data_IF_020333502605
#
_entry.id   IF_020333502605
#
_cell.length_a   1.000
_cell.length_b   1.000
_cell.length_c   1.000
_cell.angle_alpha   90.00
_cell.angle_beta   90.00
_cell.angle_gamma   90.00
#
_symmetry.space_group_name_H-M   'P 1'
#
loop_
_entity.id
_entity.type
_entity.pdbx_description
1 polymer ?
#
# COMPACT_ATOMS: atom_id res chain seq x y z
N UNK A 1 54.52 59.44 1.98
CA UNK A 1 53.40 59.10 2.84
C UNK A 1 52.91 57.65 2.46
N UNK A 2 52.81 56.28 3.32
CA UNK A 2 51.75 55.59 3.28
C UNK A 2 50.50 55.47 4.36
N UNK A 3 49.60 55.85 3.90
CA UNK A 3 48.33 55.83 4.86
C UNK A 3 48.07 54.39 4.78
N UNK A 4 48.32 54.14 5.99
CA UNK A 4 47.85 52.87 6.82
C UNK A 4 46.39 53.00 6.82
N UNK A 5 45.48 52.44 6.10
CA UNK A 5 44.24 51.76 6.37
C UNK A 5 44.20 51.05 7.60
N UNK A 6 43.61 52.10 8.96
CA UNK A 6 43.21 51.20 9.94
C UNK A 6 41.87 51.11 9.72
N UNK A 7 41.63 49.57 9.04
CA UNK A 7 40.60 49.00 9.30
C UNK A 7 39.47 49.25 10.65
N UNK A 8 38.14 49.47 10.41
CA UNK A 8 37.65 50.01 11.67
C UNK A 8 37.59 48.70 12.50
N UNK A 9 37.35 48.33 13.86
CA UNK A 9 37.07 47.33 14.84
C UNK A 9 36.07 46.83 14.69
N UNK A 10 34.76 47.27 14.12
CA UNK A 10 33.68 47.08 13.91
C UNK A 10 33.13 46.39 12.19
N UNK A 11 33.98 46.79 11.79
CA UNK A 11 34.01 45.95 10.35
C UNK A 11 35.06 44.27 10.61
N UNK A 12 35.61 44.39 10.94
CA UNK A 12 36.24 43.26 11.63
C UNK A 12 35.23 41.99 12.19
N UNK A 13 34.10 42.97 13.54
CA UNK A 13 33.50 42.35 13.77
C UNK A 13 32.22 41.70 13.23
N UNK A 14 31.93 42.85 12.66
CA UNK A 14 30.58 42.25 11.84
C UNK A 14 30.74 41.09 10.85
N UNK A 15 32.27 41.27 10.17
CA UNK A 15 32.61 39.99 9.30
C UNK A 15 32.71 38.57 10.01
N UNK A 16 33.28 39.07 11.26
CA UNK A 16 33.22 37.60 11.91
C UNK A 16 31.57 36.52 12.23
N UNK A 17 30.81 37.65 12.86
CA UNK A 17 29.67 37.69 12.81
C UNK A 17 28.93 37.16 11.78
N UNK A 18 29.05 37.59 10.50
CA UNK A 18 28.74 37.01 9.06
C UNK A 18 29.42 35.90 8.88
N UNK A 19 30.08 35.56 8.76
CA UNK A 19 31.48 34.32 9.00
C UNK A 19 31.01 33.00 10.04
N UNK A 20 30.50 33.35 11.19
CA UNK A 20 29.50 32.31 12.22
C UNK A 20 28.25 31.65 11.60
N UNK A 21 27.77 32.93 11.11
CA UNK A 21 26.27 32.93 10.74
C UNK A 21 26.34 31.24 9.33
N UNK A 22 27.67 31.59 8.37
CA UNK A 22 27.37 30.98 7.17
C UNK A 22 27.08 29.10 7.36
N UNK A 23 28.06 28.33 8.34
CA UNK A 23 27.77 26.59 8.72
C UNK A 23 26.00 26.36 8.66
N UNK A 24 25.40 27.38 9.62
CA UNK A 24 24.13 27.46 10.13
C UNK A 24 23.38 27.59 8.73
N UNK A 25 22.96 28.17 8.13
CA UNK A 25 22.36 28.35 6.73
C UNK A 25 22.80 27.16 5.78
N UNK A 26 24.04 26.56 5.71
CA UNK A 26 24.77 25.45 4.90
C UNK A 26 23.84 23.96 5.71
N UNK A 27 24.23 24.13 7.27
CA UNK A 27 23.48 22.44 7.38
C UNK A 27 21.91 23.22 7.29
N UNK A 28 21.34 23.54 7.84
CA UNK A 28 19.64 23.86 7.29
C UNK A 28 19.22 23.12 6.35
N UNK A 29 19.75 23.47 5.08
CA UNK A 29 19.64 22.64 4.18
C UNK A 29 19.34 21.31 4.18
N UNK A 30 20.54 20.66 4.63
CA UNK A 30 20.36 19.31 5.38
C UNK A 30 19.92 18.69 6.33
N UNK A 31 19.44 19.58 7.28
CA UNK A 31 18.82 19.21 8.39
C UNK A 31 17.25 19.35 8.22
N UNK A 32 16.74 20.01 7.14
CA UNK A 32 15.57 20.23 6.18
C UNK A 32 14.73 19.09 5.31
N UNK A 33 16.40 18.62 4.87
CA UNK A 33 16.27 17.29 3.79
C UNK A 33 16.04 15.59 5.14
N UNK A 34 16.92 16.17 5.84
CA UNK A 34 16.88 14.85 7.04
C UNK A 34 15.37 14.63 7.83
N UNK A 35 14.79 15.86 7.99
CA UNK A 35 13.80 15.73 8.37
C UNK A 35 12.32 15.59 7.71
N UNK A 36 12.43 16.01 6.28
CA UNK A 36 11.90 15.87 5.19
C UNK A 36 11.95 13.72 5.16
N UNK A 37 12.92 13.53 4.98
CA UNK A 37 12.68 12.06 4.61
C UNK A 37 12.51 11.18 5.68
N UNK A 38 12.58 11.58 6.83
CA UNK A 38 12.11 10.81 7.95
C UNK A 38 10.46 11.35 8.67
N UNK A 39 10.10 12.27 8.31
CA UNK A 39 8.49 13.19 7.80
C UNK A 39 7.83 11.84 7.29
N UNK A 40 6.35 11.76 8.69
CA UNK A 40 5.14 10.81 8.16
C UNK A 40 4.03 11.78 8.16
N UNK A 41 3.45 11.94 7.54
CA UNK A 41 2.09 12.58 7.05
C UNK A 41 1.35 11.71 8.56
N UNK A 42 0.53 13.02 9.09
CA UNK A 42 -0.55 12.52 9.80
C UNK A 42 -1.65 11.68 9.35
N UNK A 43 -2.03 11.68 7.90
CA UNK A 43 -2.47 11.01 7.11
C UNK A 43 -2.45 9.68 6.56
N UNK A 44 -2.46 8.50 7.20
CA UNK A 44 -1.90 7.49 6.21
C UNK A 44 -3.25 6.35 5.99
N UNK A 45 -4.04 6.49 4.94
CA UNK A 45 -4.78 5.91 3.90
C UNK A 45 -4.80 4.12 3.74
N UNK A 46 -5.88 3.42 4.12
CA UNK A 46 -5.57 2.49 3.64
C UNK A 46 -6.33 2.09 2.57
N UNK A 47 -5.86 1.62 1.59
CA UNK A 47 -6.24 0.81 0.07
C UNK A 47 -6.88 -0.18 0.43
N UNK A 48 -8.18 -0.61 0.01
CA UNK A 48 -8.93 -1.59 -0.38
C UNK A 48 -8.99 -1.84 -1.45
N UNK A 49 -8.46 -2.99 -2.29
CA UNK A 49 -8.85 -3.19 -3.82
C UNK A 49 -9.30 -5.18 -4.05
N UNK A 50 -10.45 -4.86 -4.38
CA UNK A 50 -11.19 -5.93 -4.80
C UNK A 50 -10.63 -6.73 -6.01
N UNK A 51 -11.18 -8.29 -5.57
CA UNK A 51 -11.10 -9.54 -6.68
C UNK A 51 -11.68 -8.75 -7.67
N UNK A 52 -11.81 -10.26 -8.86
CA UNK A 52 -12.58 -9.95 -10.34
C UNK A 52 -14.37 -9.81 -9.87
N UNK A 53 -14.68 -9.66 -11.02
CA UNK A 53 -16.14 -9.27 -11.08
C UNK A 53 -16.73 -8.11 -10.17
N UNK A 54 -16.09 -7.58 -8.93
CA UNK A 54 -16.27 -6.93 -7.97
C UNK A 54 -16.13 -5.29 -8.24
N UNK A 55 -16.92 -4.50 -7.66
CA UNK A 55 -16.91 -3.73 -7.80
C UNK A 55 -16.33 -2.33 -6.72
N UNK A 56 -16.25 -1.28 -6.59
CA UNK A 56 -15.68 -0.37 -5.67
C UNK A 56 -16.73 -0.78 -4.10
N UNK A 57 -17.98 -0.85 -4.23
CA UNK A 57 -19.14 -1.14 -3.33
C UNK A 57 -18.57 -2.60 -2.72
N UNK A 58 -17.54 -3.29 -2.90
CA UNK A 58 -17.30 -4.69 -2.36
C UNK A 58 -17.11 -4.60 -1.03
N UNK A 59 -16.39 -3.90 -0.52
CA UNK A 59 -15.57 -3.89 0.83
C UNK A 59 -16.65 -2.73 1.67
N UNK A 60 -18.29 -2.56 1.14
CA UNK A 60 -19.36 -1.36 1.92
C UNK A 60 -19.01 -1.97 3.31
N UNK A 61 -19.51 -3.51 3.05
CA UNK A 61 -20.16 -4.14 4.59
C UNK A 61 -18.89 -3.86 5.48
N UNK A 62 -17.99 -4.61 4.78
CA UNK A 62 -16.49 -4.97 6.08
C UNK A 62 -16.31 -3.14 6.45
N UNK A 63 -16.20 -2.32 5.50
CA UNK A 63 -16.00 -1.10 6.45
C UNK A 63 -16.74 -0.29 7.51
N UNK A 64 -18.11 -0.67 6.99
CA UNK A 64 -18.94 -0.52 8.24
C UNK A 64 -19.05 -1.60 8.94
N UNK A 65 -18.67 -2.65 9.42
CA UNK A 65 -18.24 -3.52 10.14
C UNK A 65 -17.04 -3.01 11.23
N UNK A 66 -16.05 -3.02 10.30
CA UNK A 66 -14.50 -2.23 10.98
C UNK A 66 -14.88 -0.96 11.50
N UNK A 67 -15.95 0.09 11.32
CA UNK A 67 -16.10 1.78 11.81
C UNK A 67 -17.28 1.00 12.78
N UNK A 68 -18.23 0.02 12.84
CA UNK A 68 -18.25 -0.57 14.35
C UNK A 68 -17.76 -1.13 15.50
N UNK A 69 -16.65 -1.87 14.68
CA UNK A 69 -15.35 -2.31 15.73
C UNK A 69 -14.24 -1.76 16.16
N UNK A 70 -14.40 -0.71 16.13
CA UNK A 70 -13.08 0.85 16.40
C UNK A 70 -13.83 2.22 16.93
N UNK A 71 -13.12 2.75 18.01
CA UNK A 71 -13.34 3.33 18.36
C UNK A 71 -13.95 4.86 17.85
N UNK A 72 -13.02 4.84 16.86
CA UNK A 72 -13.08 6.20 15.92
C UNK A 72 -13.53 5.78 14.29
N UNK A 73 -14.53 5.64 13.79
CA UNK A 73 -14.62 5.79 12.44
C UNK A 73 -13.86 6.50 11.42
N UNK A 74 -13.51 5.49 10.89
CA UNK A 74 -13.00 5.48 9.31
C UNK A 74 -13.67 5.94 7.96
N UNK A 75 -12.79 7.06 7.61
CA UNK A 75 -14.34 7.66 6.16
C UNK A 75 -14.03 6.77 5.02
N UNK A 76 -14.70 6.64 4.31
CA UNK A 76 -14.77 5.44 3.53
C UNK A 76 -14.93 6.49 1.49
N UNK A 77 -13.34 6.29 0.99
CA UNK A 77 -14.36 6.86 -0.39
C UNK A 77 -13.81 5.84 -1.52
N UNK A 78 -14.32 6.11 -2.30
CA UNK A 78 -14.30 4.71 -3.34
C UNK A 78 -13.70 5.47 -4.34
N UNK A 79 -12.80 4.77 -5.35
CA UNK A 79 -12.76 5.58 -6.72
C UNK A 79 -12.67 4.56 -7.59
N UNK A 80 -13.48 4.47 -8.86
CA UNK A 80 -13.59 3.33 -10.10
C UNK A 80 -12.78 4.14 -10.90
N UNK A 81 -11.79 3.52 -11.25
CA UNK A 81 -10.44 3.81 -12.49
C UNK A 81 -11.36 3.06 -13.97
N UNK A 82 -11.73 3.89 -14.68
CA UNK A 82 -11.98 3.92 -15.94
C UNK A 82 -11.21 2.98 -16.89
N UNK A 83 -11.20 2.62 -18.36
CA UNK A 83 -10.55 1.78 -18.91
C UNK A 83 -9.58 2.67 -19.60
N UNK A 84 -10.34 3.62 -19.81
CA UNK A 84 -8.71 5.15 -20.36
C UNK A 84 -8.39 5.79 -18.93
N UNK A 85 -8.30 5.38 -18.14
CA UNK A 85 -7.74 5.86 -16.79
C UNK A 85 -8.35 7.17 -15.37
N UNK A 86 -9.45 7.65 -16.43
CA UNK A 86 -10.31 8.50 -15.70
C UNK A 86 -10.80 7.88 -14.56
N UNK A 87 -10.74 8.99 -13.12
CA UNK A 87 -11.56 8.25 -11.87
C UNK A 87 -12.78 9.56 -11.56
N UNK A 88 -13.50 7.96 -11.29
CA UNK A 88 -14.77 8.37 -10.78
C UNK A 88 -14.66 7.99 -9.40
N UNK A 89 -15.07 9.40 -8.51
CA UNK A 89 -15.05 9.61 -6.78
C UNK A 89 -16.45 9.18 -6.52
N UNK A 90 -16.23 8.86 -5.10
CA UNK A 90 -17.66 8.72 -4.04
C UNK A 90 -17.14 8.59 -3.13
N UNK A 91 -17.99 9.68 -1.93
CA UNK A 91 -18.17 9.41 -0.43
C UNK A 91 -16.75 10.83 -0.66
N UNK A 92 -16.68 11.10 1.08
CA UNK A 92 -15.37 12.02 1.41
C UNK A 92 -14.55 11.88 2.43
N UNK A 93 -13.53 12.31 2.38
CA UNK A 93 -12.82 12.31 3.83
C UNK A 93 -13.52 13.34 4.89
N UNK A 94 -13.90 12.60 5.86
CA UNK A 94 -14.22 13.88 6.58
C UNK A 94 -13.15 14.53 7.65
N UNK A 95 -12.89 15.50 7.90
CA UNK A 95 -12.03 16.78 8.90
C UNK A 95 -11.37 15.90 10.24
N UNK A 96 -10.02 15.58 10.61
CA UNK A 96 -9.63 14.94 11.37
C UNK A 96 -9.43 13.44 11.42
N UNK A 97 -10.23 13.27 10.41
CA UNK A 97 -9.71 11.47 10.00
C UNK A 97 -8.47 11.25 9.42
N UNK A 98 -7.58 11.17 9.91
CA UNK A 98 -6.19 10.73 9.89
C UNK A 98 -6.19 9.14 8.97
N UNK A 99 -7.16 8.26 8.81
CA UNK A 99 -6.64 6.80 8.54
C UNK A 99 -7.75 6.61 7.55
N UNK A 100 -8.69 7.23 6.82
CA UNK A 100 -9.29 6.70 5.83
C UNK A 100 -9.51 5.74 4.42
N UNK A 101 -10.14 4.79 4.89
CA UNK A 101 -10.52 3.95 4.46
C UNK A 101 -10.47 4.12 2.49
N UNK A 102 -9.91 3.73 1.27
CA UNK A 102 -10.05 4.15 -0.40
C UNK A 102 -9.98 2.56 -0.57
N UNK A 103 -11.40 2.27 -1.43
CA UNK A 103 -11.41 1.48 -2.10
C UNK A 103 -10.94 1.83 -3.60
N UNK A 104 -9.76 1.15 -4.32
CA UNK A 104 -9.70 1.46 -5.38
C UNK A 104 -10.17 -0.05 -6.44
N UNK A 105 -11.85 0.79 -6.99
CA UNK A 105 -11.93 -0.20 -8.16
C UNK A 105 -11.82 -0.06 -9.54
N UNK A 106 -12.29 -1.36 -10.59
CA UNK A 106 -11.86 -1.18 -11.98
C UNK A 106 -12.86 -0.94 -13.03
N UNK A 107 -12.99 -0.11 -13.68
CA UNK A 107 -14.14 -0.63 -14.95
C UNK A 107 -13.98 -1.99 -15.61
N UNK A 108 -12.97 -1.97 -15.74
CA UNK A 108 -12.56 -3.91 -16.18
C UNK A 108 -11.92 -4.22 -15.17
N UNK A 109 -13.03 -5.31 -14.37
CA UNK A 109 -12.62 -6.10 -13.61
C UNK A 109 -12.62 -7.49 -13.96
N UNK A 110 -12.64 -7.78 -15.22
CA UNK A 110 -12.13 -9.36 -15.50
C UNK A 110 -11.00 -10.04 -14.63
N UNK A 111 -10.52 -11.55 -14.68
CA UNK A 111 -9.88 -12.21 -14.39
C UNK A 111 -8.60 -12.12 -15.42
N UNK A 112 -7.50 -13.05 -15.76
CA UNK A 112 -6.85 -13.12 -16.24
C UNK A 112 -5.44 -12.05 -16.16
N UNK A 113 -4.38 -12.86 -16.73
CA UNK A 113 -2.92 -11.98 -16.33
C UNK A 113 -2.87 -10.98 -17.09
N UNK A 114 -3.49 -10.76 -18.54
CA UNK A 114 -3.21 -9.52 -18.86
C UNK A 114 -4.25 -8.47 -18.51
N UNK A 115 -5.44 -9.16 -17.78
CA UNK A 115 -6.03 -8.17 -17.10
C UNK A 115 -5.53 -6.85 -15.82
N UNK A 116 -4.90 -8.32 -14.67
CA UNK A 116 -4.13 -7.64 -13.68
C UNK A 116 -3.03 -7.25 -14.07
N UNK A 117 -2.11 -7.11 -15.07
CA UNK A 117 -1.07 -5.86 -14.86
C UNK A 117 -1.79 -4.95 -15.36
N UNK A 118 -2.69 -4.50 -16.25
CA UNK A 118 -3.22 -3.24 -16.53
C UNK A 118 -4.50 -3.07 -15.62
N UNK A 119 -4.91 -3.55 -14.72
CA UNK A 119 -5.50 -3.28 -13.29
C UNK A 119 -4.43 -2.40 -12.25
N UNK A 120 -3.12 -3.42 -12.22
CA UNK A 120 -1.82 -2.58 -11.28
C UNK A 120 -1.31 -1.41 -12.45
N UNK A 121 -1.92 -1.39 -13.35
CA UNK A 121 -1.49 -0.09 -13.80
C UNK A 121 -2.38 1.04 -13.79
N UNK A 122 -3.43 0.87 -13.88
CA UNK A 122 -4.74 2.04 -13.42
C UNK A 122 -4.97 2.10 -12.19
N UNK A 123 -3.97 1.10 -11.08
CA UNK A 123 -4.00 1.42 -9.49
C UNK A 123 -3.24 2.49 -9.71
N UNK A 124 -2.09 2.52 -10.16
CA UNK A 124 -0.61 3.55 -10.16
C UNK A 124 -1.36 4.82 -10.46
N UNK A 125 -2.38 5.05 -11.63
CA UNK A 125 -2.89 6.29 -11.78
C UNK A 125 -3.52 6.47 -10.60
N UNK A 126 -4.65 6.11 -9.83
CA UNK A 126 -5.10 6.54 -8.51
C UNK A 126 -4.68 6.52 -7.66
N UNK A 127 -3.26 5.75 -7.69
CA UNK A 127 -2.68 6.58 -5.96
C UNK A 127 -1.32 7.59 -6.75
N UNK A 128 -1.55 7.88 -7.51
CA UNK A 128 -0.78 9.01 -7.67
C UNK A 128 -1.69 10.68 -7.49
N UNK A 129 -2.83 10.31 -8.03
CA UNK A 129 -3.78 11.72 -7.61
C UNK A 129 -4.16 11.65 -6.53
N UNK A 130 -4.99 10.59 -6.17
CA UNK A 130 -5.00 10.42 -4.52
C UNK A 130 -3.89 11.15 -3.51
N UNK A 131 -2.77 10.54 -4.08
CA UNK A 131 -1.37 11.24 -3.35
C UNK A 131 -1.59 12.32 -3.74
N UNK A 132 -1.61 13.51 -4.85
CA UNK A 132 -1.70 14.51 -5.36
C UNK A 132 -2.73 15.01 -3.99
N UNK A 133 -4.14 14.49 -4.44
CA UNK A 133 -4.99 15.47 -3.27
C UNK A 133 -4.27 15.31 -2.09
N UNK A 134 -3.97 14.27 -0.89
CA UNK A 134 -4.78 14.01 0.07
C UNK A 134 -2.91 14.16 0.97
N UNK A 135 -1.98 15.06 -0.06
CA UNK A 135 -0.95 14.77 0.38
C UNK A 135 -0.38 13.93 1.22
N UNK A 136 -0.61 12.45 1.52
CA UNK A 136 -0.10 11.71 2.29
C UNK A 136 1.40 10.87 1.99
N UNK A 137 1.81 10.37 2.38
CA UNK A 137 3.41 10.26 1.95
C UNK A 137 3.86 8.46 2.81
N UNK A 138 2.56 7.96 3.48
CA UNK A 138 2.91 6.47 3.79
C UNK A 138 1.61 6.19 4.12
N UNK A 139 1.22 4.69 3.67
CA UNK A 139 -0.14 3.90 3.60
C UNK A 139 0.11 3.03 3.98
N UNK A 140 -1.14 2.03 4.43
CA UNK A 140 -1.22 0.58 4.59
C UNK A 140 -2.45 0.31 3.40
N UNK A 141 -1.98 -1.64 2.83
CA UNK A 141 -3.48 -1.38 2.00
C UNK A 141 -3.56 -3.00 2.09
N UNK A 142 -4.92 -3.52 2.49
CA UNK A 142 -5.42 -4.90 1.81
C UNK A 142 -6.03 -4.98 0.48
N UNK A 143 -5.67 -6.36 -0.28
CA UNK A 143 -6.50 -6.73 -1.73
C UNK A 143 -6.87 -8.22 -0.76
N UNK A 144 -7.92 -8.25 -1.64
CA UNK A 144 -8.67 -9.46 -1.93
C UNK A 144 -8.26 -10.06 -3.05
N UNK A 145 -8.41 -10.89 -3.75
CA UNK A 145 -8.15 -12.26 -4.17
C UNK A 145 -7.30 -11.64 -5.61
N UNK A 146 -7.44 -10.95 -6.88
CA UNK A 146 -7.05 -10.23 -7.74
C UNK A 146 -6.36 -9.13 -7.31
N UNK A 147 -6.75 -8.36 -6.08
CA UNK A 147 -6.71 -7.33 -5.38
C UNK A 147 -5.06 -7.18 -5.14
N UNK A 148 -5.19 -8.22 -4.20
CA UNK A 148 -3.41 -8.72 -3.19
C UNK A 148 -2.27 -8.59 -4.49
N UNK A 149 -2.72 -9.29 -5.76
CA UNK A 149 -1.60 -9.73 -7.03
C UNK A 149 -1.62 -7.95 -7.91
N UNK A 150 -2.34 -7.13 -7.98
CA UNK A 150 -2.44 -5.84 -8.03
C UNK A 150 -1.45 -4.64 -7.52
N UNK A 151 -1.78 -5.27 -6.13
CA UNK A 151 -1.03 -4.79 -5.20
C UNK A 151 0.01 -4.62 -4.91
N UNK A 152 0.73 -6.21 -4.96
CA UNK A 152 2.07 -6.48 -5.01
C UNK A 152 2.98 -5.88 -6.20
N UNK A 153 2.11 -6.16 -7.64
CA UNK A 153 2.78 -5.51 -8.86
C UNK A 153 2.74 -4.42 -8.52
N UNK A 154 2.03 -3.54 -7.97
CA UNK A 154 2.40 -1.74 -7.56
C UNK A 154 3.44 -1.64 -6.73
N UNK A 155 3.26 -2.79 -5.76
CA UNK A 155 4.54 -2.09 -5.10
C UNK A 155 6.25 -2.85 -5.61
N UNK A 156 5.76 -3.92 -6.18
CA UNK A 156 7.57 -3.98 -6.95
C UNK A 156 7.92 -3.01 -8.10
N UNK A 157 6.67 -2.35 -8.83
CA UNK A 157 6.76 -1.64 -10.20
C UNK A 157 6.78 -0.29 -9.95
N UNK A 158 5.94 0.50 -9.33
CA UNK A 158 5.64 1.40 -9.19
C UNK A 158 5.89 2.84 -8.07
N UNK A 159 5.26 1.92 -6.55
CA UNK A 159 5.83 2.43 -5.40
C UNK A 159 7.07 3.25 -5.27
N UNK A 160 8.38 2.79 -5.53
CA UNK A 160 9.64 3.30 -5.59
C UNK A 160 9.46 4.57 -6.15
N UNK A 161 8.77 5.12 -7.30
CA UNK A 161 9.11 6.27 -7.97
C UNK A 161 7.79 7.29 -7.31
N UNK A 162 6.81 6.69 -6.51
CA UNK A 162 5.49 7.70 -5.82
C UNK A 162 6.50 8.39 -4.48
N UNK A 163 7.69 7.60 -4.27
CA UNK A 163 8.49 8.24 -2.87
C UNK A 163 7.34 7.92 -1.35
N UNK A 164 6.03 7.33 -1.67
CA UNK A 164 5.57 7.01 -0.69
C UNK A 164 5.54 5.78 0.13
N UNK A 165 5.93 5.93 1.19
CA UNK A 165 5.85 4.33 2.49
C UNK A 165 5.07 3.25 2.65
N UNK A 166 5.16 2.30 1.91
CA UNK A 166 3.84 1.25 2.10
C UNK A 166 4.80 0.60 3.72
N UNK A 167 3.31 0.87 4.47
CA UNK A 167 3.75 0.08 5.92
C UNK A 167 3.41 -1.30 6.43
N UNK A 168 1.94 -1.72 5.28
CA UNK A 168 1.26 -3.05 5.82
C UNK A 168 1.07 -3.41 4.31
N UNK A 169 0.89 -5.11 4.06
CA UNK A 169 -0.01 -5.18 2.97
C UNK A 169 -0.28 -6.75 4.03
N UNK A 170 -1.74 -6.36 3.48
CA UNK A 170 -2.78 -7.88 3.46
C UNK A 170 -3.27 -8.16 2.51
N UNK A 171 -2.88 -9.50 1.87
CA UNK A 171 -3.92 -10.17 0.79
C UNK A 171 -4.56 -11.06 1.64
N UNK A 172 -5.76 -11.26 0.79
CA UNK A 172 -7.02 -12.27 1.30
C UNK A 172 -7.32 -13.13 0.14
N UNK A 173 -6.93 -14.59 0.28
CA UNK A 173 -6.99 -15.36 -1.13
C UNK A 173 -6.73 -14.87 -2.30
N UNK A 174 -5.46 -14.38 -2.31
CA UNK A 174 -4.51 -13.81 -3.57
C UNK A 174 -4.03 -15.02 -4.21
N UNK A 175 -4.24 -15.26 -5.38
CA UNK A 175 -3.92 -16.27 -6.25
C UNK A 175 -2.39 -15.92 -6.61
N UNK A 176 -1.11 -15.96 -6.00
CA UNK A 176 0.30 -15.80 -6.60
C UNK A 176 0.43 -16.66 -7.64
N UNK A 177 -0.22 -17.77 -7.84
CA UNK A 177 0.05 -18.70 -9.03
C UNK A 177 -1.19 -18.90 -9.98
N UNK A 178 -2.16 -17.98 -9.68
CA UNK A 178 -3.61 -17.87 -10.81
C UNK A 178 -4.41 -19.22 -10.08
N UNK A 179 -5.23 -19.72 -11.30
CA UNK A 179 -5.54 -21.08 -10.72
C UNK A 179 -5.05 -21.95 -11.52
N UNK A 180 -3.75 -22.20 -11.31
CA UNK A 180 -2.90 -23.12 -11.86
C UNK A 180 -3.07 -24.25 -10.68
N UNK A 181 -3.28 -25.70 -11.02
CA UNK A 181 -3.76 -26.48 -10.12
C UNK A 181 -2.44 -27.27 -9.53
N UNK A 182 -1.47 -27.40 -11.01
CA UNK A 182 -0.35 -28.15 -10.75
C UNK A 182 1.15 -27.39 -10.32
N UNK A 183 1.12 -27.92 -8.63
CA UNK A 183 2.20 -27.02 -8.11
C UNK A 183 3.37 -27.48 -8.42
N UNK A 184 3.72 -28.09 -9.58
CA UNK A 184 5.00 -28.01 -10.02
C UNK A 184 4.82 -27.29 -11.63
N UNK A 185 3.83 -26.56 -11.82
CA UNK A 185 3.54 -25.55 -12.78
C UNK A 185 3.25 -23.87 -12.63
N UNK A 186 4.70 -23.39 -12.87
CA UNK A 186 5.11 -22.16 -12.71
C UNK A 186 3.89 -21.04 -13.86
N UNK A 187 3.09 -20.09 -13.01
CA UNK A 187 2.77 -19.33 -14.29
C UNK A 187 3.17 -18.26 -14.49
N UNK A 188 3.20 -17.91 -15.76
CA UNK A 188 3.83 -16.35 -15.85
C UNK A 188 3.47 -15.11 -15.73
N UNK A 189 2.53 -14.95 -14.63
CA UNK A 189 2.19 -13.85 -13.01
C UNK A 189 3.24 -13.97 -12.18
N UNK A 190 3.21 -15.61 -11.49
CA UNK A 190 4.10 -15.96 -10.37
C UNK A 190 5.20 -15.67 -11.00
N UNK A 191 5.81 -15.98 -12.21
CA UNK A 191 7.33 -15.85 -12.79
C UNK A 191 7.87 -14.31 -12.42
N UNK A 192 6.69 -13.22 -13.02
CA UNK A 192 7.06 -12.26 -12.96
C UNK A 192 6.68 -11.11 -11.68
N UNK A 193 6.36 -11.84 -10.82
CA UNK A 193 6.14 -11.33 -9.10
C UNK A 193 8.24 -11.86 -8.78
N UNK A 194 8.31 -13.35 -8.43
CA UNK A 194 9.77 -13.66 -8.53
C UNK A 194 10.60 -12.70 -8.95
N UNK A 195 10.54 -12.86 -9.84
CA UNK A 195 11.76 -11.94 -10.83
C UNK A 195 11.79 -10.45 -10.21
N UNK A 196 10.88 -9.75 -9.94
CA UNK A 196 10.54 -8.25 -9.44
C UNK A 196 10.67 -8.15 -7.42
N UNK A 197 10.41 -9.18 -6.93
CA UNK A 197 10.32 -9.52 -5.64
C UNK A 197 11.65 -8.40 -4.95
N UNK A 198 12.99 -8.44 -5.36
CA UNK A 198 13.69 -7.45 -4.69
C UNK A 198 13.01 -6.00 -4.69
N UNK A 199 12.40 -5.35 -5.21
CA UNK A 199 12.69 -4.00 -5.45
C UNK A 199 10.82 -3.65 -4.21
N UNK A 200 10.44 -5.04 -3.42
CA UNK A 200 9.48 -4.81 -2.29
C UNK A 200 10.21 -3.89 -1.19
N UNK A 201 9.53 -3.27 -0.69
CA UNK A 201 9.95 -2.41 0.29
C UNK A 201 10.45 -2.90 1.66
N UNK A 202 12.00 -3.09 1.91
CA UNK A 202 12.37 -4.03 3.00
C UNK A 202 11.85 -3.38 4.19
N UNK A 203 11.17 -2.34 4.64
CA UNK A 203 10.52 -1.96 5.74
C UNK A 203 8.84 -2.82 6.05
N UNK A 204 8.08 -3.19 4.76
CA UNK A 204 7.16 -3.93 4.63
C UNK A 204 6.38 -4.82 5.71
N UNK A 205 5.42 -4.65 6.10
CA UNK A 205 4.94 -6.06 7.09
C UNK A 205 4.17 -6.47 6.10
N UNK A 206 4.03 -8.22 5.70
CA UNK A 206 2.97 -8.46 4.65
C UNK A 206 2.32 -10.16 5.76
N UNK A 207 0.97 -9.54 5.79
CA UNK A 207 0.05 -10.45 5.91
C UNK A 207 -0.50 -11.48 5.21
N UNK A 208 -0.18 -12.93 4.79
CA UNK A 208 -1.36 -13.55 3.78
C UNK A 208 -1.80 -14.37 4.00
N UNK A 209 -3.48 -14.27 3.87
CA UNK A 209 -4.32 -14.98 4.30
C UNK A 209 -4.85 -16.03 3.59
N UNK A 210 -4.85 -16.86 3.43
CA UNK A 210 -5.39 -17.83 2.93
C UNK A 210 -7.10 -18.73 3.53
N UNK A 211 -7.62 -18.73 2.70
CA UNK A 211 -8.84 -19.00 3.21
C UNK A 211 -8.92 -20.76 3.00
N UNK A 212 -9.85 -21.69 3.41
CA UNK A 212 -9.91 -23.09 3.61
C UNK A 212 -11.51 -23.52 3.88
N UNK A 213 -12.16 -23.55 2.53
CA UNK A 213 -13.07 -24.52 3.29
C UNK A 213 -13.17 -25.95 2.83
N UNK A 214 -12.24 -26.07 2.39
CA UNK A 214 -11.88 -27.38 2.18
C UNK A 214 -10.52 -27.71 2.23
N UNK A 215 -9.66 -28.83 2.38
CA UNK A 215 -8.35 -29.12 2.59
C UNK A 215 -7.28 -28.51 1.10
N UNK A 216 -8.07 -28.12 -0.18
CA UNK A 216 -7.97 -27.98 -1.31
C UNK A 216 -7.78 -26.92 -1.45
N UNK A 217 -8.58 -26.04 -1.04
CA UNK A 217 -8.55 -24.46 -1.25
C UNK A 217 -9.75 -23.59 -0.79
N UNK A 218 -10.57 -22.52 -0.99
CA UNK A 218 -11.72 -22.02 -0.59
C UNK A 218 -12.69 -21.73 -1.60
N UNK A 219 -12.49 -22.88 -2.67
CA UNK A 219 -13.73 -22.98 -3.86
C UNK A 219 -13.38 -22.53 -5.15
N UNK A 220 -12.87 -21.37 -5.33
CA UNK A 220 -12.02 -20.72 -6.43
C UNK A 220 -10.39 -21.28 -6.92
N UNK A 221 -9.87 -20.54 -5.67
CA UNK A 221 -8.39 -20.55 -5.57
C UNK A 221 -7.90 -21.81 -4.80
N UNK A 222 -6.91 -22.22 -5.19
CA UNK A 222 -5.87 -23.87 -5.07
C UNK A 222 -4.59 -22.77 -3.82
N UNK A 223 -5.19 -23.77 -2.69
CA UNK A 223 -4.30 -23.15 -1.29
C UNK A 223 -3.16 -22.77 -1.84
N UNK A 224 -2.45 -23.46 -2.90
CA UNK A 224 -1.19 -23.59 -3.01
C UNK A 224 -0.47 -22.52 -3.80
N UNK A 225 -1.31 -22.20 -4.57
CA UNK A 225 -1.81 -20.56 -5.62
C UNK A 225 -1.47 -19.62 -4.15
N UNK A 226 -2.14 -19.38 -3.29
CA UNK A 226 -2.15 -18.44 -2.24
C UNK A 226 -0.41 -18.02 -1.28
N UNK A 227 -0.48 -19.84 -0.74
CA UNK A 227 1.10 -20.40 -0.59
C UNK A 227 2.51 -19.94 -1.53
N UNK A 228 2.04 -19.83 -2.21
CA UNK A 228 3.04 -19.15 -2.89
C UNK A 228 3.93 -17.77 -2.93
N UNK A 229 2.67 -17.12 -2.47
CA UNK A 229 3.22 -16.16 -1.73
C UNK A 229 4.43 -16.00 -0.80
N UNK A 230 4.92 -16.80 -0.41
CA UNK A 230 6.20 -17.18 1.23
C UNK A 230 7.16 -16.98 0.13
N UNK A 231 7.08 -17.38 -1.64
CA UNK A 231 8.34 -17.09 -2.23
C UNK A 231 8.82 -15.39 -3.26
N UNK A 232 7.67 -14.97 -2.70
CA UNK A 232 7.77 -13.82 -3.02
C UNK A 232 8.45 -12.88 -1.91
N UNK A 233 7.60 -13.02 -0.87
CA UNK A 233 7.89 -12.08 0.34
C UNK A 233 9.06 -12.47 1.47
N UNK A 234 9.03 -13.55 1.61
CA UNK A 234 9.96 -14.29 2.54
C UNK A 234 11.43 -13.73 2.28
N UNK A 235 12.15 -13.33 3.18
CA UNK A 235 13.66 -12.42 2.97
C UNK A 235 14.02 -11.45 2.54
N UNK A 236 12.43 -10.82 1.64
CA UNK A 236 12.50 -9.74 1.00
C UNK A 236 12.23 -8.35 2.10
N UNK A 237 11.11 -8.90 2.56
CA UNK A 237 10.33 -7.62 3.57
C UNK A 237 10.28 -7.53 4.64
N UNK A 238 10.46 -7.09 5.50
CA UNK A 238 10.87 -6.91 7.24
C UNK A 238 9.79 -7.92 7.96
N UNK A 239 8.54 -8.22 7.69
CA UNK A 239 7.83 -9.38 8.22
C UNK A 239 7.48 -9.99 7.09
N UNK A 240 6.74 -11.32 7.19
CA UNK A 240 6.14 -11.83 6.31
C UNK A 240 5.14 -13.16 7.02
N UNK A 241 4.06 -12.77 7.46
CA UNK A 241 3.18 -13.97 7.78
C UNK A 241 2.42 -14.45 7.36
N UNK A 242 2.43 -15.90 7.51
CA UNK A 242 0.87 -16.30 6.25
C UNK A 242 -0.23 -16.92 7.42
N UNK A 243 -1.23 -16.95 7.20
CA UNK A 243 -2.72 -16.91 8.48
C UNK A 243 -3.88 -18.11 7.54
N UNK A 244 -4.03 -19.36 8.01
CA UNK A 244 -5.16 -20.18 7.50
C UNK A 244 -6.33 -19.52 8.13
N UNK A 245 -7.09 -19.27 7.27
CA UNK A 245 -8.65 -19.26 8.18
C UNK A 245 -9.43 -20.26 7.17
N UNK A 246 -10.11 -21.17 8.51
CA UNK A 246 -11.05 -22.20 8.24
C UNK A 246 -12.33 -22.27 8.85
N UNK A 247 -13.11 -22.31 7.96
CA UNK A 247 -14.70 -22.83 8.29
C UNK A 247 -15.24 -22.46 7.07
N UNK A 248 -17.11 -22.68 7.79
CA UNK A 248 -17.93 -22.42 6.55
C UNK A 248 -18.07 -20.76 5.98
N UNK A 249 -17.37 -20.51 6.61
CA UNK A 249 -17.61 -18.79 5.95
C UNK A 249 -16.02 -18.45 5.51
N UNK A 250 -15.35 -19.62 4.69
CA UNK A 250 -14.08 -19.20 4.43
C UNK A 250 -14.06 -19.01 2.49
N UNK A 251 -15.07 -19.40 2.00
CA UNK A 251 -15.56 -19.38 0.45
C UNK A 251 -14.72 -17.84 -0.16
N UNK A 252 -14.43 -18.12 -1.23
CA UNK A 252 -13.40 -17.14 -1.90
C UNK A 252 -14.46 -15.68 -1.62
N UNK A 253 -15.57 -15.78 -2.04
CA UNK A 253 -16.57 -14.47 -1.63
C UNK A 253 -16.86 -13.67 -0.68
N UNK A 254 -16.58 -14.55 0.67
CA UNK A 254 -17.40 -13.93 1.80
C UNK A 254 -16.04 -13.82 2.76
N UNK A 255 -14.85 -14.38 2.60
CA UNK A 255 -13.53 -13.99 3.13
C UNK A 255 -13.42 -12.39 3.68
N UNK A 256 -13.47 -11.70 2.78
CA UNK A 256 -13.73 -10.22 3.50
C UNK A 256 -14.14 -9.77 4.63
N UNK A 257 -15.36 -10.52 4.40
CA UNK A 257 -16.31 -10.19 5.74
C UNK A 257 -16.50 -11.05 6.60
N UNK A 258 -15.92 -12.08 7.02
CA UNK A 258 -15.63 -13.18 7.92
C UNK A 258 -15.05 -12.57 9.32
N UNK A 259 -15.82 -12.44 10.59
CA UNK A 259 -15.10 -11.47 11.71
C UNK A 259 -13.85 -12.48 12.16
N UNK A 260 -13.51 -12.94 11.68
CA UNK A 260 -11.76 -13.62 11.78
C UNK A 260 -10.92 -12.39 11.54
N UNK A 261 -11.28 -11.88 10.06
CA UNK A 261 -10.72 -11.74 9.09
C UNK A 261 -10.98 -10.09 9.36
N UNK A 262 -12.17 -9.59 9.72
CA UNK A 262 -12.45 -8.46 10.01
C UNK A 262 -11.41 -8.59 11.39
N UNK A 263 -11.37 -8.71 12.65
CA UNK A 263 -10.49 -9.19 13.80
C UNK A 263 -8.83 -9.27 13.04
N UNK A 264 -8.20 -9.81 12.37
CA UNK A 264 -7.13 -9.22 11.61
C UNK A 264 -6.65 -8.48 10.86
N UNK A 265 -7.90 -7.31 10.49
CA UNK A 265 -7.97 -6.17 9.88
C UNK A 265 -7.75 -5.22 10.70
N UNK A 266 -7.94 -5.11 11.66
CA UNK A 266 -8.17 -4.17 12.96
C UNK A 266 -6.91 -4.47 13.48
N UNK A 267 -6.36 -5.75 13.78
CA UNK A 267 -5.04 -6.10 14.40
C UNK A 267 -3.60 -5.61 14.05
N UNK A 268 -3.75 -6.06 12.69
CA UNK A 268 -2.73 -5.82 11.92
C UNK A 268 -2.79 -5.07 11.17
N UNK A 269 -3.46 -4.44 10.27
CA UNK A 269 -3.30 -3.41 9.44
C UNK A 269 -3.75 -2.16 10.14
N UNK A 270 -4.98 -2.20 10.63
CA UNK A 270 -4.93 -0.50 11.33
C UNK A 270 -4.25 -0.15 12.71
N UNK A 271 -3.12 -0.66 12.72
CA UNK A 271 -2.15 -0.26 13.62
C UNK A 271 -1.26 0.37 13.75
#
# INVERSE_FOLDING_TARGET
MKRRLQGSPVLLIVGLLVLLCIPGFWWQSHQAASVRAHYQSALAPVFLVPGSSATQNRFNALVKELNHETPKPHSLIRVEVLTNGHLHYSGHLRHGDNCPFIVVGFENHHDGYANILKQAQWFTIAFKELQKTYQFNHFSAMGHSNGGLILTLFMEQDLAATKAKADRLMTIASPFNLEESDAEVDTPLFKQLVAKRDQLPKRLLVYSIAGSQTFAGDGIVPFDSVNRGKFIFQGRVKNFTQITVTGANANHADLPENKQIVGLIRQDLLT
#
